data_IF_468189800187
#
_entry.id   IF_468189800187
#
_cell.length_a   1.000
_cell.length_b   1.000
_cell.length_c   1.000
_cell.angle_alpha   90.00
_cell.angle_beta   90.00
_cell.angle_gamma   90.00
#
_symmetry.space_group_name_H-M   'P 1'
#
loop_
_entity.id
_entity.type
_entity.pdbx_description
1 polymer ?
#
# COMPACT_ATOMS: atom_id res chain seq x y z
N UNK A 1 12.24 11.46 22.13
CA UNK A 1 12.79 11.88 21.07
C UNK A 1 11.47 11.67 20.05
N UNK A 2 10.81 12.91 19.06
CA UNK A 2 10.23 12.35 18.28
C UNK A 2 10.83 11.49 17.29
N UNK A 3 9.59 10.39 16.53
CA UNK A 3 9.95 9.79 15.53
C UNK A 3 9.53 10.09 14.23
N UNK A 4 10.38 10.96 13.69
CA UNK A 4 9.83 11.62 12.19
C UNK A 4 9.42 10.47 11.53
N UNK A 5 10.03 9.32 11.81
CA UNK A 5 9.09 7.83 10.91
C UNK A 5 7.66 7.76 10.27
N UNK A 6 6.92 8.45 12.18
CA UNK A 6 5.63 8.20 12.13
C UNK A 6 5.18 8.78 11.23
N UNK A 7 5.45 10.00 11.45
CA UNK A 7 4.77 11.12 10.24
C UNK A 7 4.93 10.52 8.95
N UNK A 8 5.99 9.99 8.20
CA UNK A 8 6.02 10.14 6.86
C UNK A 8 5.23 8.35 6.43
N UNK A 9 5.49 7.64 8.08
CA UNK A 9 4.54 6.23 7.23
C UNK A 9 3.33 6.70 7.48
N UNK A 10 2.48 7.76 8.17
CA UNK A 10 1.27 8.29 7.82
C UNK A 10 0.78 8.23 6.82
N UNK A 11 1.77 9.16 5.92
CA UNK A 11 1.48 10.24 4.62
C UNK A 11 1.83 8.73 3.59
N UNK A 12 2.29 7.83 3.78
CA UNK A 12 2.50 6.82 2.91
C UNK A 12 1.50 5.65 2.75
N UNK A 13 0.60 5.65 4.10
CA UNK A 13 -0.64 4.70 4.27
C UNK A 13 -2.05 5.63 3.33
N UNK A 14 -1.70 7.05 3.40
CA UNK A 14 -2.40 7.84 2.99
C UNK A 14 -2.33 7.91 1.72
N UNK A 15 -1.77 7.84 1.16
CA UNK A 15 -0.98 7.82 -0.36
C UNK A 15 -1.96 6.62 -0.84
N UNK A 16 -1.61 5.52 -0.35
CA UNK A 16 -1.66 4.12 -0.68
C UNK A 16 -3.23 3.57 -0.76
N UNK A 17 -3.64 4.35 0.36
CA UNK A 17 -5.00 4.08 0.66
C UNK A 17 -5.99 5.49 -0.68
N UNK A 18 -5.59 6.51 -0.82
CA UNK A 18 -6.13 7.17 -1.77
C UNK A 18 -6.39 6.54 -3.25
N UNK A 19 -5.38 5.88 -3.54
CA UNK A 19 -4.96 5.39 -4.66
C UNK A 19 -6.03 4.16 -4.89
N UNK A 20 -5.92 3.08 -3.88
CA UNK A 20 -6.95 2.13 -4.11
C UNK A 20 -7.81 2.17 -3.78
N UNK A 21 -8.48 3.47 -3.45
CA UNK A 21 -10.10 3.88 -3.25
C UNK A 21 -10.55 4.70 -4.74
N UNK A 22 -9.53 5.02 -5.19
CA UNK A 22 -9.71 5.21 -6.60
C UNK A 22 -9.35 4.48 -7.72
N UNK A 23 -8.97 3.48 -7.67
CA UNK A 23 -8.35 2.70 -8.48
C UNK A 23 -9.31 1.43 -7.70
N UNK A 24 -10.30 0.62 -8.55
CA UNK A 24 -11.04 -0.74 -7.89
C UNK A 24 -9.96 -2.04 -8.22
N UNK A 25 -9.18 -1.64 -9.76
CA UNK A 25 -8.33 -3.01 -10.09
C UNK A 25 -7.22 -2.67 -8.85
N UNK A 26 -6.63 -1.50 -8.16
CA UNK A 26 -5.80 -2.06 -7.86
C UNK A 26 -6.25 -1.86 -5.95
N UNK A 27 -7.45 -1.97 -5.57
CA UNK A 27 -8.06 -2.51 -4.02
C UNK A 27 -8.51 -3.52 -4.56
N UNK A 28 -8.16 -4.27 -5.42
CA UNK A 28 -8.84 -6.11 -5.79
C UNK A 28 -7.26 -6.61 -5.87
N UNK A 29 -6.26 -5.96 -6.20
CA UNK A 29 -4.85 -6.44 -6.12
C UNK A 29 -4.14 -6.80 -4.68
N UNK A 30 -4.80 -5.24 -3.57
CA UNK A 30 -4.67 -5.12 -2.47
C UNK A 30 -4.95 -6.08 -1.54
N UNK A 31 -6.66 -6.79 -1.96
CA UNK A 31 -7.40 -7.77 -1.36
C UNK A 31 -6.86 -8.90 -1.41
N UNK A 32 -6.16 -9.24 -2.97
CA UNK A 32 -5.40 -10.11 -2.83
C UNK A 32 -4.13 -10.72 -2.12
N UNK A 33 -3.48 -9.35 -2.24
CA UNK A 33 -2.24 -9.56 -1.87
C UNK A 33 -2.04 -9.63 -0.15
N UNK A 34 -3.18 -9.24 -0.07
CA UNK A 34 -3.73 -9.91 1.94
C UNK A 34 -3.28 -11.46 2.34
N UNK A 35 -3.62 -12.42 1.04
CA UNK A 35 -3.75 -13.48 1.18
C UNK A 35 -3.06 -14.23 0.92
N UNK A 36 -2.24 -13.80 0.23
CA UNK A 36 -0.35 -14.52 -0.17
C UNK A 36 0.19 -14.75 1.14
N UNK A 37 0.77 -15.93 0.77
CA UNK A 37 1.96 -15.80 1.48
C UNK A 37 3.53 -14.78 1.44
N UNK A 38 4.22 -14.69 2.68
CA UNK A 38 4.83 -13.15 2.62
C UNK A 38 5.72 -13.21 1.55
N UNK A 39 6.60 -14.22 1.01
CA UNK A 39 7.54 -14.62 -0.45
C UNK A 39 6.43 -14.23 -1.51
N UNK A 40 5.51 -14.69 -1.84
CA UNK A 40 4.74 -14.31 -2.72
C UNK A 40 3.96 -12.80 -2.37
N UNK A 41 3.49 -12.50 -1.71
CA UNK A 41 3.75 -10.69 -0.92
C UNK A 41 4.71 -10.12 -2.02
N UNK A 42 5.96 -10.32 -1.51
CA UNK A 42 7.10 -9.52 -2.31
C UNK A 42 7.36 -9.61 -3.45
N UNK A 43 7.19 -10.42 -3.72
CA UNK A 43 6.91 -10.63 -5.72
C UNK A 43 6.16 -10.28 -6.09
N UNK A 44 4.89 -9.74 -5.42
CA UNK A 44 3.53 -9.48 -6.40
C UNK A 44 3.87 -7.92 -6.22
N UNK A 45 4.46 -7.32 -5.17
CA UNK A 45 5.32 -5.52 -5.05
C UNK A 45 5.79 -5.36 -5.92
N UNK A 46 7.13 -6.13 -6.36
CA UNK A 46 7.85 -6.14 -6.78
C UNK A 46 7.55 -6.01 -8.09
N UNK A 47 6.10 -6.58 -8.92
CA UNK A 47 6.08 -6.32 -9.73
C UNK A 47 5.22 -5.16 -10.22
N UNK A 48 4.28 -4.72 -9.42
CA UNK A 48 3.77 -3.88 -9.20
C UNK A 48 4.48 -2.93 -9.41
N UNK A 49 5.61 -2.59 -8.52
CA UNK A 49 6.23 -1.58 -8.30
C UNK A 49 7.34 -0.83 -9.67
N UNK A 50 7.04 -2.27 -10.25
CA UNK A 50 8.46 -1.97 -11.36
C UNK A 50 7.61 -1.68 -12.56
N UNK A 51 6.37 -2.48 -12.57
CA UNK A 51 5.26 -1.48 -13.43
C UNK A 51 5.02 -0.06 -13.64
N UNK A 52 4.66 0.52 -12.20
CA UNK A 52 4.28 1.58 -12.00
C UNK A 52 5.45 2.49 -12.59
N UNK A 53 7.00 1.69 -12.05
CA UNK A 53 8.03 3.32 -12.64
C UNK A 53 8.15 2.84 -14.12
N UNK A 54 7.60 2.31 -14.86
CA UNK A 54 7.58 2.45 -16.34
C UNK A 54 6.27 3.40 -16.59
N UNK A 55 5.33 3.82 -16.01
CA UNK A 55 4.40 4.58 -16.36
C UNK A 55 4.90 5.83 -15.38
N UNK A 56 4.03 7.25 -15.83
CA UNK A 56 3.78 8.00 -15.16
C UNK A 56 3.17 8.16 -13.80
N UNK A 57 3.74 7.26 -13.16
CA UNK A 57 2.88 7.12 -11.85
C UNK A 57 4.25 8.03 -10.58
N UNK A 58 3.12 8.94 -9.98
CA UNK A 58 4.21 9.33 -9.06
C UNK A 58 4.90 8.89 -7.92
N UNK A 59 6.50 9.01 -8.64
CA UNK A 59 7.30 8.64 -7.32
C UNK A 59 7.07 7.92 -5.72
N UNK A 60 6.36 9.07 -5.35
CA UNK A 60 5.74 9.16 -3.64
C UNK A 60 5.27 7.24 -3.85
N UNK A 61 4.21 7.51 -4.45
CA UNK A 61 3.45 6.56 -4.56
C UNK A 61 4.16 4.87 -4.62
N UNK A 62 4.88 5.07 -5.72
CA UNK A 62 5.73 4.11 -6.09
C UNK A 62 6.44 3.54 -4.75
N UNK A 63 6.80 4.72 -3.87
CA UNK A 63 7.72 4.14 -2.52
C UNK A 63 7.04 3.77 -1.36
N UNK A 64 5.60 4.04 -1.48
CA UNK A 64 4.61 4.01 -0.51
C UNK A 64 4.09 2.17 -0.59
N UNK A 65 3.83 2.24 -1.73
CA UNK A 65 3.41 0.39 -2.45
C UNK A 65 4.15 -0.25 -2.21
N UNK A 66 5.68 0.23 -2.70
CA UNK A 66 6.59 -0.97 -2.03
C UNK A 66 6.82 -1.14 -0.80
N UNK A 67 6.96 -0.14 -0.17
CA UNK A 67 6.57 -0.35 1.65
C UNK A 67 5.96 -1.66 2.42
N UNK A 68 4.64 -1.99 1.22
CA UNK A 68 3.45 -2.90 1.75
C UNK A 68 4.60 -4.11 1.58
N UNK A 69 5.41 -4.79 1.37
CA UNK A 69 6.29 -5.67 1.46
C UNK A 69 6.40 -6.03 3.31
N UNK A 70 6.51 -4.66 3.72
CA UNK A 70 7.15 -5.20 5.26
C UNK A 70 5.31 -5.35 5.89
N UNK A 71 5.28 -6.30 6.94
CA UNK A 71 3.92 -6.89 7.23
C UNK A 71 3.22 -5.49 8.10
N UNK A 72 4.24 -4.70 8.91
CA UNK A 72 3.90 -3.68 9.94
C UNK A 72 2.94 -2.77 8.94
N UNK A 73 3.46 -2.40 7.75
CA UNK A 73 2.86 -1.64 6.72
C UNK A 73 1.45 -1.70 6.15
N UNK A 74 1.56 -3.27 5.92
CA UNK A 74 0.59 -3.78 5.50
C UNK A 74 -0.58 -3.78 6.35
N UNK A 75 -0.14 -3.86 7.52
CA UNK A 75 -1.29 -4.24 8.43
C UNK A 75 -1.60 -3.10 8.82
N UNK A 76 -1.18 -1.48 8.90
CA UNK A 76 -1.80 -0.63 8.88
C UNK A 76 -2.93 -0.20 7.86
N UNK A 77 -2.63 -0.39 6.64
CA UNK A 77 -3.32 -0.07 5.18
C UNK A 77 -4.64 -1.11 5.84
N UNK A 78 -4.62 -2.04 5.79
CA UNK A 78 -5.57 -3.12 5.93
C UNK A 78 -6.65 -2.62 6.81
N UNK A 79 -6.06 -2.16 8.11
CA UNK A 79 -6.65 -1.76 9.17
C UNK A 79 -7.71 -0.14 8.87
N UNK A 80 -6.65 0.19 8.62
CA UNK A 80 -7.26 1.79 8.00
C UNK A 80 -8.05 1.61 6.79
N UNK A 81 -8.57 0.95 6.03
CA UNK A 81 -9.17 0.67 5.01
C UNK A 81 -10.36 -0.12 5.88
N UNK A 82 -10.08 -1.32 5.96
CA UNK A 82 -11.64 -1.68 7.17
C UNK A 82 -12.56 -0.33 7.77
N UNK A 83 -11.54 0.26 8.47
CA UNK A 83 -12.30 1.34 9.46
C UNK A 83 -12.67 2.49 8.20
N UNK A 84 -12.55 2.98 7.21
CA UNK A 84 -13.13 3.28 6.42
C UNK A 84 -14.60 2.85 5.58
N UNK A 85 -14.23 1.79 5.38
CA UNK A 85 -15.39 0.63 4.70
C UNK A 85 -16.49 0.54 5.92
N UNK A 86 -16.14 0.44 7.57
CA UNK A 86 -17.16 0.05 8.50
C UNK A 86 -18.27 1.72 8.73
N UNK A 87 -17.52 2.79 8.21
CA UNK A 87 -18.04 3.95 8.36
C UNK A 87 -18.94 4.52 7.44
N UNK A 88 -19.11 3.34 6.37
CA UNK A 88 -20.82 3.50 5.64
C UNK A 88 -21.70 3.08 5.92
#
# INVERSE_FOLDING_TARGET
>A
MGVPDDDAVVELVELVILAISEDEGLCDWFRALGKLPHNLRENAILQITSSMAGSDEDPELIRAVGRLQHPEFHQIVARTLEDLSNEQ
#
